data_IF_984152532818
#
_entry.id   IF_984152532818
#
_cell.length_a   1.000
_cell.length_b   1.000
_cell.length_c   1.000
_cell.angle_alpha   90.00
_cell.angle_beta   90.00
_cell.angle_gamma   90.00
#
_symmetry.space_group_name_H-M   'P 1'
#
loop_
_entity.id
_entity.type
_entity.pdbx_description
1 polymer ?
#
# COMPACT_ATOMS: atom_id res chain seq x y z
N UNK A 1 -15.29 -31.81 27.23
CA UNK A 1 -15.31 -31.53 25.59
C UNK A 1 -15.73 -30.52 24.74
N UNK A 2 -15.26 -30.21 23.81
CA UNK A 2 -14.94 -29.35 22.81
C UNK A 2 -15.93 -29.66 21.87
N UNK A 3 -16.86 -28.23 21.81
CA UNK A 3 -17.84 -28.53 20.58
C UNK A 3 -17.70 -27.86 19.48
N UNK A 4 -17.14 -28.79 18.37
CA UNK A 4 -16.85 -28.69 17.29
C UNK A 4 -17.80 -27.57 16.03
N UNK A 5 -18.56 -28.18 16.31
CA UNK A 5 -19.65 -27.57 15.61
C UNK A 5 -19.70 -25.19 16.02
N UNK A 6 -19.42 -25.35 17.30
CA UNK A 6 -19.20 -24.14 17.23
C UNK A 6 -17.98 -23.26 16.78
N UNK A 7 -16.95 -24.26 16.73
CA UNK A 7 -15.69 -23.92 16.00
C UNK A 7 -15.90 -23.43 14.45
N UNK A 8 -17.00 -24.54 14.22
CA UNK A 8 -16.38 -24.45 12.53
C UNK A 8 -17.34 -22.87 11.94
N UNK A 9 -18.30 -22.44 12.93
CA UNK A 9 -18.96 -21.48 12.68
C UNK A 9 -18.52 -20.27 12.59
N UNK A 10 -17.57 -20.20 13.50
CA UNK A 10 -16.50 -19.59 14.19
C UNK A 10 -15.38 -18.92 13.13
N UNK A 11 -15.15 -20.23 12.46
CA UNK A 11 -14.06 -19.88 11.62
C UNK A 11 -14.74 -19.55 10.36
N UNK A 12 -15.90 -19.67 9.90
CA UNK A 12 -16.84 -19.14 8.62
C UNK A 12 -16.81 -17.79 8.94
N UNK A 13 -17.55 -17.73 9.88
CA UNK A 13 -17.36 -15.71 10.15
C UNK A 13 -16.35 -15.33 9.90
N UNK A 14 -15.19 -15.93 10.36
CA UNK A 14 -13.83 -14.97 11.01
C UNK A 14 -13.31 -15.26 9.31
N UNK A 15 -13.54 -16.09 8.39
CA UNK A 15 -13.37 -16.26 6.57
C UNK A 15 -13.93 -15.15 5.89
N UNK A 16 -14.95 -14.99 6.29
CA UNK A 16 -16.06 -13.67 6.01
C UNK A 16 -15.48 -12.53 5.63
N UNK A 17 -15.22 -12.02 7.16
CA UNK A 17 -15.18 -10.96 7.97
C UNK A 17 -13.21 -10.12 7.23
N UNK A 18 -12.57 -11.44 7.11
CA UNK A 18 -11.29 -11.06 6.16
C UNK A 18 -11.47 -10.80 4.89
N UNK A 19 -12.32 -11.13 4.10
CA UNK A 19 -12.73 -10.96 2.65
C UNK A 19 -13.37 -9.55 2.18
N UNK A 20 -13.91 -8.37 3.56
CA UNK A 20 -14.16 -7.53 2.94
C UNK A 20 -13.37 -6.16 2.77
N UNK A 21 -11.81 -6.31 2.40
CA UNK A 21 -11.30 -5.06 2.54
C UNK A 21 -10.66 -4.95 0.92
N UNK A 22 -10.88 -5.74 0.33
CA UNK A 22 -10.32 -5.79 -0.89
C UNK A 22 -10.66 -4.96 -1.87
N UNK A 23 -11.72 -4.15 -1.43
CA UNK A 23 -12.19 -3.33 -2.57
C UNK A 23 -12.01 -1.93 -2.58
N UNK A 24 -10.55 -1.39 -2.78
CA UNK A 24 -10.20 -0.08 -3.11
C UNK A 24 -10.40 0.42 -3.92
N UNK A 25 -11.60 1.70 -4.35
CA UNK A 25 -12.41 2.23 -5.16
C UNK A 25 -11.15 3.59 -5.00
N UNK A 26 -10.32 3.86 -5.73
CA UNK A 26 -9.61 4.96 -6.07
C UNK A 26 -10.34 6.12 -6.50
N UNK A 27 -10.61 7.21 -6.28
CA UNK A 27 -11.38 8.41 -6.73
C UNK A 27 -10.44 9.34 -7.37
N UNK A 28 -10.37 8.39 -8.69
CA UNK A 28 -9.93 9.45 -10.37
C UNK A 28 -11.32 10.25 -10.83
N UNK A 29 -10.65 11.30 -11.50
CA UNK A 29 -11.37 12.39 -12.30
C UNK A 29 -12.15 11.26 -13.69
N UNK A 30 -13.33 11.39 -14.11
CA UNK A 30 -14.06 10.69 -14.97
C UNK A 30 -13.42 10.86 -16.16
N UNK A 31 -12.70 10.26 -16.84
CA UNK A 31 -12.41 9.41 -18.20
C UNK A 31 -12.87 10.78 -19.46
N UNK A 32 -12.58 11.07 -20.51
CA UNK A 32 -13.28 11.36 -21.31
C UNK A 32 -14.11 10.53 -21.93
N UNK A 33 -14.17 9.15 -22.19
CA UNK A 33 -15.13 8.73 -22.15
C UNK A 33 -15.97 8.77 -21.50
N UNK A 34 -16.02 8.30 -20.67
CA UNK A 34 -17.25 8.33 -19.16
C UNK A 34 -18.15 10.01 -19.53
N UNK A 35 -17.61 11.01 -19.52
CA UNK A 35 -18.31 12.03 -19.66
C UNK A 35 -18.37 12.21 -21.08
N UNK A 36 -18.01 11.78 -22.11
CA UNK A 36 -18.72 11.52 -23.49
C UNK A 36 -20.09 10.43 -23.52
N UNK A 37 -19.88 9.43 -22.83
CA UNK A 37 -21.42 8.42 -22.60
C UNK A 37 -22.48 9.66 -21.52
N UNK A 38 -21.72 10.11 -20.53
CA UNK A 38 -22.94 11.10 -19.66
C UNK A 38 -23.57 12.08 -20.35
N UNK A 39 -22.98 12.70 -21.52
CA UNK A 39 -23.35 13.83 -22.11
C UNK A 39 -24.54 12.64 -23.31
N UNK A 40 -24.16 12.20 -23.98
CA UNK A 40 -24.55 11.19 -25.20
C UNK A 40 -26.16 10.78 -24.40
N UNK A 41 -26.38 10.32 -22.87
CA UNK A 41 -27.16 10.04 -22.23
C UNK A 41 -27.95 10.78 -21.38
N UNK A 42 -27.20 12.09 -21.95
CA UNK A 42 -28.31 13.23 -20.99
C UNK A 42 -28.72 13.82 -19.59
N UNK A 43 -27.51 12.46 -18.64
CA UNK A 43 -27.43 12.74 -17.55
C UNK A 43 -26.13 13.37 -16.73
N UNK A 44 -25.41 13.92 -17.63
CA UNK A 44 -24.39 14.90 -17.35
C UNK A 44 -24.18 15.81 -16.10
N UNK A 45 -25.14 16.92 -16.70
CA UNK A 45 -25.79 17.44 -15.41
C UNK A 45 -25.98 17.35 -14.46
N UNK A 46 -26.55 16.43 -14.27
CA UNK A 46 -27.29 15.36 -12.86
C UNK A 46 -26.03 15.02 -11.77
N UNK A 47 -25.13 14.12 -12.62
CA UNK A 47 -23.74 13.60 -12.03
C UNK A 47 -22.77 14.88 -11.67
N UNK A 48 -23.03 15.83 -12.25
CA UNK A 48 -22.10 17.09 -11.66
C UNK A 48 -22.85 17.45 -10.37
N UNK A 49 -24.34 18.33 -10.94
CA UNK A 49 -24.55 18.23 -9.79
C UNK A 49 -24.60 17.40 -7.93
N UNK A 50 -24.03 16.36 -8.17
CA UNK A 50 -24.02 15.38 -7.33
C UNK A 50 -22.75 15.68 -6.69
N UNK A 51 -21.74 16.22 -7.64
CA UNK A 51 -20.39 16.02 -7.30
C UNK A 51 -20.14 17.38 -6.68
N UNK A 52 -20.99 18.31 -7.15
CA UNK A 52 -20.84 19.61 -6.38
C UNK A 52 -21.58 19.21 -4.69
N UNK A 53 -22.15 18.86 -4.94
CA UNK A 53 -23.00 19.12 -3.43
C UNK A 53 -21.70 17.91 -2.83
N UNK A 54 -21.33 16.83 -3.09
CA UNK A 54 -20.48 16.31 -2.44
C UNK A 54 -19.11 17.10 -1.82
N UNK A 55 -18.94 17.71 -2.97
CA UNK A 55 -17.29 18.95 -2.90
C UNK A 55 -17.63 20.09 -1.64
N UNK A 56 -19.28 20.36 -2.26
CA UNK A 56 -19.46 21.49 -1.05
C UNK A 56 -19.85 20.97 1.15
N UNK A 57 -19.68 19.57 0.78
CA UNK A 57 -19.71 19.14 2.24
C UNK A 57 -18.60 18.27 2.75
N UNK A 58 -17.51 18.64 2.17
CA UNK A 58 -16.05 18.81 2.22
C UNK A 58 -15.47 17.49 1.80
N UNK A 59 -15.42 16.98 0.72
CA UNK A 59 -15.06 15.58 -0.04
C UNK A 59 -13.57 16.38 -0.19
N UNK A 60 -13.43 17.34 -0.44
CA UNK A 60 -12.32 17.60 -0.84
C UNK A 60 -11.53 18.37 0.27
N UNK A 61 -12.03 19.00 1.57
CA UNK A 61 -11.62 20.58 2.75
C UNK A 61 -10.37 19.03 3.53
N UNK A 62 -9.55 19.75 4.08
CA UNK A 62 -8.57 19.17 5.29
C UNK A 62 -10.23 18.86 5.86
N UNK A 63 -10.08 17.36 6.84
CA UNK A 63 -11.05 17.52 7.62
C UNK A 63 -10.53 18.14 9.18
N UNK A 64 -11.00 18.72 9.69
CA UNK A 64 -10.90 19.09 10.69
C UNK A 64 -10.77 18.17 11.90
N UNK A 65 -11.30 17.00 11.44
CA UNK A 65 -11.09 16.14 12.56
C UNK A 65 -10.13 14.95 11.68
N UNK A 66 -9.08 14.45 11.65
CA UNK A 66 -8.49 13.55 11.28
C UNK A 66 -9.39 12.72 12.01
N UNK A 67 -9.87 11.59 11.84
CA UNK A 67 -10.62 10.19 12.25
C UNK A 67 -9.35 9.85 13.02
N UNK A 68 -9.44 9.93 14.87
CA UNK A 68 -7.90 9.57 15.69
C UNK A 68 -7.87 7.78 15.23
N UNK A 69 -7.39 7.54 14.17
CA UNK A 69 -6.07 6.29 14.26
C UNK A 69 -5.13 6.79 14.90
N UNK A 70 -4.60 6.37 15.86
CA UNK A 70 -4.37 6.74 16.86
C UNK A 70 -2.47 6.53 16.50
N UNK A 71 -1.94 7.27 15.86
CA UNK A 71 -0.64 6.84 15.11
C UNK A 71 -0.09 7.75 13.87
N UNK A 72 -1.13 9.15 13.53
CA UNK A 72 -0.50 9.64 12.84
C UNK A 72 -0.16 10.76 13.81
N UNK A 73 1.30 10.65 14.38
CA UNK A 73 2.33 11.98 14.38
C UNK A 73 2.56 12.76 13.18
N UNK A 74 2.06 13.48 12.59
CA UNK A 74 2.13 14.66 11.71
C UNK A 74 3.69 15.00 11.65
N UNK A 75 4.04 14.00 10.30
CA UNK A 75 5.41 14.54 10.63
C UNK A 75 6.21 15.92 10.30
N UNK A 76 5.39 16.68 10.43
CA UNK A 76 5.84 18.21 10.98
C UNK A 76 6.55 18.68 11.89
N UNK A 77 5.06 18.18 13.42
CA UNK A 77 5.37 17.95 14.57
C UNK A 77 5.48 18.19 15.55
N UNK A 78 5.98 16.47 15.04
CA UNK A 78 6.87 15.73 16.24
C UNK A 78 8.28 15.84 16.30
N UNK A 79 9.02 15.52 17.59
CA UNK A 79 10.29 15.53 17.59
C UNK A 79 10.83 14.58 17.63
N UNK A 80 9.61 13.34 17.83
CA UNK A 80 10.15 11.86 17.66
C UNK A 80 9.77 11.48 16.50
N UNK A 81 10.85 10.44 16.11
CA UNK A 81 11.21 9.89 14.65
C UNK A 81 10.40 8.88 14.59
N UNK A 82 8.92 9.08 13.60
CA UNK A 82 7.79 8.57 13.73
C UNK A 82 8.68 7.26 12.49
N UNK A 83 7.99 5.70 12.82
CA UNK A 83 8.61 4.31 12.68
C UNK A 83 7.62 3.66 11.80
N UNK A 84 7.77 3.65 10.33
CA UNK A 84 6.67 3.01 9.80
C UNK A 84 7.39 1.61 9.32
N UNK A 85 6.47 0.66 9.66
CA UNK A 85 6.52 -0.80 9.19
C UNK A 85 5.93 -1.20 7.93
N UNK A 86 6.87 -1.81 7.11
CA UNK A 86 6.67 -2.17 5.39
C UNK A 86 6.63 -3.87 5.48
N UNK A 87 5.69 -4.62 4.98
CA UNK A 87 6.02 -5.59 4.24
C UNK A 87 5.98 -5.34 2.86
N UNK A 88 7.37 -6.26 1.87
CA UNK A 88 7.48 -6.43 0.71
C UNK A 88 7.15 -7.75 0.37
N UNK A 89 6.41 -8.37 -0.59
CA UNK A 89 5.92 -9.50 -1.22
C UNK A 89 6.46 -9.58 -2.56
N UNK A 90 7.63 -10.30 -2.79
CA UNK A 90 7.98 -10.81 -4.48
C UNK A 90 6.60 -11.69 -4.69
N UNK A 91 6.06 -11.50 -6.27
CA UNK A 91 5.26 -12.51 -6.15
C UNK A 91 4.96 -12.55 -7.64
N UNK A 92 5.13 -13.71 -8.19
CA UNK A 92 5.49 -14.54 -9.19
C UNK A 92 4.30 -15.23 -10.01
N UNK A 93 4.07 -15.02 -11.22
CA UNK A 93 2.94 -16.11 -12.17
C UNK A 93 3.19 -17.28 -12.66
N UNK A 94 2.05 -18.01 -12.71
CA UNK A 94 1.97 -19.42 -13.25
C UNK A 94 3.05 -19.55 -14.67
N UNK A 95 2.60 -18.60 -15.39
CA UNK A 95 2.74 -18.73 -17.23
C UNK A 95 4.12 -17.62 -17.27
N UNK A 96 4.91 -17.24 -16.54
CA UNK A 96 5.91 -16.48 -15.78
C UNK A 96 6.98 -16.49 -15.24
N UNK A 97 7.52 -17.85 -14.80
CA UNK A 97 8.23 -17.89 -13.30
C UNK A 97 9.37 -17.11 -13.67
N UNK A 98 9.74 -16.62 -12.26
CA UNK A 98 11.19 -16.19 -11.86
C UNK A 98 12.10 -17.94 -12.29
N UNK A 99 13.06 -18.09 -12.71
CA UNK A 99 13.49 -18.69 -12.69
C UNK A 99 15.05 -18.86 -12.85
N UNK A 100 15.31 -17.88 -12.20
CA UNK A 100 16.71 -16.74 -11.77
C UNK A 100 17.53 -16.61 -13.51
N UNK A 101 16.94 -16.72 -14.41
CA UNK A 101 17.62 -16.91 -15.94
C UNK A 101 16.21 -16.69 -16.69
N UNK A 102 15.70 -15.16 -17.16
CA UNK A 102 14.34 -15.06 -18.02
C UNK A 102 15.04 -13.99 -19.36
N UNK A 103 14.94 -14.47 -20.20
CA UNK A 103 15.69 -14.34 -21.91
C UNK A 103 17.26 -13.81 -21.26
N UNK A 104 17.91 -14.52 -21.25
CA UNK A 104 19.41 -13.94 -21.41
C UNK A 104 20.22 -13.01 -20.76
N UNK A 105 19.19 -12.34 -19.89
CA UNK A 105 19.70 -11.39 -19.63
C UNK A 105 19.72 -11.62 -17.88
N UNK A 106 21.29 -12.11 -17.33
CA UNK A 106 21.50 -12.49 -16.13
C UNK A 106 21.28 -11.22 -15.23
N UNK A 107 19.60 -10.90 -14.75
CA UNK A 107 19.53 -9.71 -13.76
C UNK A 107 18.45 -10.33 -13.25
N UNK A 108 18.39 -10.87 -11.54
CA UNK A 108 17.58 -10.31 -10.35
C UNK A 108 18.14 -11.04 -9.43
N UNK A 109 18.32 -9.99 -8.57
CA UNK A 109 18.37 -10.56 -7.17
C UNK A 109 17.57 -11.35 -6.54
N UNK A 110 17.74 -12.29 -5.51
CA UNK A 110 17.26 -12.90 -4.03
C UNK A 110 16.50 -12.14 -3.45
N UNK A 111 15.09 -11.97 -3.27
CA UNK A 111 14.18 -11.51 -2.22
C UNK A 111 14.61 -10.97 -0.92
N UNK A 112 16.30 -11.74 -0.19
CA UNK A 112 16.99 -11.13 0.51
C UNK A 112 18.08 -9.77 0.12
N UNK A 113 18.39 -9.90 -1.20
CA UNK A 113 18.92 -8.87 -1.64
C UNK A 113 18.32 -7.69 -1.65
N UNK A 114 16.47 -7.39 -1.78
CA UNK A 114 15.91 -6.29 -1.82
C UNK A 114 15.53 -6.09 -0.13
N UNK A 115 15.83 -6.62 0.48
CA UNK A 115 15.97 -6.39 2.02
C UNK A 115 17.14 -5.36 2.17
N UNK A 116 18.30 -5.50 2.04
CA UNK A 116 19.35 -4.59 2.01
C UNK A 116 19.00 -3.24 0.63
N UNK A 117 18.68 -3.72 -0.26
CA UNK A 117 17.88 -2.32 -1.39
C UNK A 117 17.04 -1.63 -0.55
N UNK A 118 16.07 -1.79 -0.03
CA UNK A 118 15.03 -1.22 0.48
C UNK A 118 15.16 -0.82 2.36
N UNK A 119 16.06 -1.07 2.72
CA UNK A 119 15.47 -0.89 4.31
C UNK A 119 17.05 -0.94 4.77
N UNK A 120 18.06 -1.62 4.41
CA UNK A 120 19.45 -1.00 5.50
C UNK A 120 19.46 0.72 5.97
N UNK A 121 20.51 0.06 6.86
CA UNK A 121 21.13 1.53 7.41
C UNK A 121 22.22 1.74 7.83
N UNK A 122 23.17 2.22 7.19
CA UNK A 122 24.54 1.93 6.67
C UNK A 122 25.47 2.38 8.78
N UNK A 123 24.43 3.05 9.63
CA UNK A 123 24.82 2.96 10.05
C UNK A 123 24.59 1.95 11.56
N UNK A 124 23.76 1.14 11.34
CA UNK A 124 23.89 0.15 12.06
C UNK A 124 23.44 -1.30 11.44
N UNK A 125 23.25 -1.25 9.88
CA UNK A 125 23.60 -2.84 9.48
C UNK A 125 24.74 -3.10 8.56
N UNK A 126 24.93 -4.59 8.63
CA UNK A 126 26.06 -4.87 7.44
C UNK A 126 25.24 -6.43 6.69
N UNK A 127 25.37 -6.64 5.85
CA UNK A 127 25.48 -5.71 4.81
C UNK A 127 24.80 -4.60 4.76
N UNK A 128 25.19 -3.44 4.30
CA UNK A 128 24.23 -2.32 3.64
C UNK A 128 24.81 -1.82 2.24
N UNK A 129 23.59 -1.30 1.77
CA UNK A 129 23.65 -0.65 0.04
C UNK A 129 24.57 0.44 0.04
N UNK A 130 25.87 0.53 -0.31
CA UNK A 130 26.49 1.51 -1.10
C UNK A 130 25.63 2.52 -1.62
N UNK A 131 25.04 2.19 -1.87
CA UNK A 131 24.41 3.23 -3.30
C UNK A 131 23.23 4.07 -2.31
N UNK A 132 22.61 4.02 -1.45
CA UNK A 132 21.96 4.53 -0.16
C UNK A 132 20.47 3.67 -0.45
N UNK A 133 19.83 3.30 0.48
CA UNK A 133 18.44 2.37 0.85
C UNK A 133 17.06 3.19 1.02
N UNK A 134 16.16 2.75 0.43
CA UNK A 134 14.68 3.21 0.82
C UNK A 134 15.07 4.07 2.26
N UNK A 135 15.51 3.77 3.04
CA UNK A 135 15.18 3.71 4.61
C UNK A 135 15.68 4.98 4.43
N UNK A 136 17.12 4.93 4.16
CA UNK A 136 17.96 6.16 4.31
C UNK A 136 17.57 7.23 3.07
N UNK A 137 17.14 7.45 2.26
CA UNK A 137 16.54 8.08 1.37
C UNK A 137 15.49 8.98 2.06
N UNK A 138 14.68 8.51 2.74
CA UNK A 138 12.97 8.45 3.64
C UNK A 138 13.49 9.76 4.96
N UNK A 139 14.84 8.66 5.55
CA UNK A 139 15.45 9.33 6.71
C UNK A 139 16.15 10.62 6.52
N UNK A 140 16.60 10.70 5.45
CA UNK A 140 17.40 12.13 5.13
C UNK A 140 16.31 13.37 4.43
N UNK A 141 15.46 12.23 3.68
CA UNK A 141 14.55 13.81 3.01
C UNK A 141 13.11 14.27 4.14
N UNK A 142 13.43 13.38 5.52
CA UNK A 142 12.48 13.73 6.61
C UNK A 142 13.48 14.65 8.00
N UNK A 143 14.68 14.75 7.28
CA UNK A 143 15.17 15.36 8.11
C UNK A 143 15.53 14.59 9.42
N UNK A 144 15.32 12.88 9.55
CA UNK A 144 15.52 12.30 10.73
C UNK A 144 14.08 12.29 11.54
N UNK A 145 12.93 12.33 10.91
CA UNK A 145 11.69 12.69 11.45
C UNK A 145 10.54 11.11 10.85
N UNK A 146 11.30 10.56 9.74
CA UNK A 146 10.56 9.76 9.37
C UNK A 146 11.76 8.17 9.20
N UNK A 147 11.73 6.95 10.11
CA UNK A 147 12.14 6.06 9.99
C UNK A 147 11.48 4.27 9.53
N UNK A 148 12.02 3.79 7.94
CA UNK A 148 11.45 2.85 8.11
C UNK A 148 11.64 1.68 7.78
N UNK A 149 11.14 0.63 8.56
CA UNK A 149 11.37 -0.93 8.98
C UNK A 149 10.67 -1.77 7.88
N UNK A 150 11.21 -2.79 7.35
CA UNK A 150 10.33 -3.50 6.66
C UNK A 150 11.22 -4.96 6.87
N UNK A 151 10.57 -5.68 5.92
CA UNK A 151 11.21 -7.47 5.26
C UNK A 151 10.45 -7.92 4.18
N UNK A 152 11.29 -8.23 3.13
CA UNK A 152 11.15 -8.55 1.91
C UNK A 152 11.05 -10.21 2.10
N UNK A 153 9.35 -10.90 1.61
CA UNK A 153 8.99 -12.26 1.49
C UNK A 153 9.55 -12.69 0.09
N UNK A 154 10.16 -13.76 -0.25
CA UNK A 154 10.34 -14.38 -1.62
C UNK A 154 9.30 -14.76 -2.64
N UNK A 155 9.89 -15.01 -3.64
CA UNK A 155 8.71 -15.25 -5.02
C UNK A 155 7.69 -16.27 -4.21
N UNK A 156 6.86 -15.54 -4.23
CA UNK A 156 5.27 -16.45 -3.68
C UNK A 156 4.28 -16.64 -5.24
N UNK A 157 4.36 -17.82 -5.66
CA UNK A 157 3.72 -17.81 -6.64
C UNK A 157 2.01 -17.60 -6.53
N UNK A 158 1.62 -16.76 -7.41
CA UNK A 158 -0.09 -16.41 -7.23
C UNK A 158 -0.29 -17.71 -8.44
N UNK A 159 -1.74 -17.77 -7.95
CA UNK A 159 -2.68 -18.69 -8.33
C UNK A 159 -2.92 -18.31 -9.74
#
# INVERSE_FOLDING_TARGET
MINWVKINRLISALLFLVMLPLWNVFAVAPSPDVTNKWKEQGIYKKQMEKFIQAKLKGLCSPSEHTKNFSSQNSLATSEITDTINILVLCVDFSDHKFSGTTYGQSVIGKSEQFDTLLFSDRRFDFPYNETGSMTEYYLENSYGKLYIKGKTYGWLQAP
#
